data_IF_994149816191
#
_entry.id   IF_994149816191
#
_cell.length_a   1.000
_cell.length_b   1.000
_cell.length_c   1.000
_cell.angle_alpha   90.00
_cell.angle_beta   90.00
_cell.angle_gamma   90.00
#
_symmetry.space_group_name_H-M   'P 1'
#
loop_
_entity.id
_entity.type
_entity.pdbx_description
1 polymer ?
#
# COMPACT_ATOMS: atom_id res chain seq x y z
N UNK A 1 13.80 0.41 4.51
CA UNK A 1 13.56 1.06 2.92
C UNK A 1 14.37 2.51 2.83
N UNK A 2 15.10 2.88 2.15
CA UNK A 2 15.31 4.20 1.82
C UNK A 2 14.17 4.98 1.97
N UNK A 3 14.40 6.07 2.55
CA UNK A 3 12.98 7.07 2.14
C UNK A 3 12.02 6.61 2.85
N UNK A 4 11.59 5.96 3.71
CA UNK A 4 10.34 5.54 4.24
C UNK A 4 9.35 6.77 4.69
N UNK A 5 10.10 7.88 5.40
CA UNK A 5 9.32 9.04 5.39
C UNK A 5 9.86 10.35 4.82
N UNK A 6 9.64 10.03 3.79
CA UNK A 6 9.59 11.38 2.12
C UNK A 6 8.64 11.15 1.48
N UNK A 7 8.21 12.29 1.65
CA UNK A 7 7.04 12.51 0.36
C UNK A 7 7.04 13.30 -0.43
N UNK A 8 6.50 13.18 -1.59
CA UNK A 8 6.72 14.00 -2.84
C UNK A 8 6.37 15.09 -2.66
N UNK A 9 5.14 15.25 -2.02
CA UNK A 9 4.45 16.67 -1.87
C UNK A 9 4.15 16.83 -0.57
N UNK A 10 4.46 18.19 0.35
CA UNK A 10 3.44 18.75 1.20
C UNK A 10 2.09 18.56 1.76
N UNK A 11 1.88 18.41 3.17
CA UNK A 11 0.27 18.87 3.40
C UNK A 11 -0.10 19.78 2.19
N UNK A 12 0.69 20.88 2.14
CA UNK A 12 -0.49 22.58 2.03
C UNK A 12 -0.39 21.93 0.40
N UNK A 13 0.13 20.85 -0.12
CA UNK A 13 -0.07 21.01 -1.97
C UNK A 13 -0.90 19.99 -2.16
N UNK A 14 -1.63 19.30 -1.76
CA UNK A 14 -3.03 18.51 -1.80
C UNK A 14 -4.12 18.83 -1.93
N UNK A 15 -4.40 19.39 -3.05
CA UNK A 15 -5.60 20.03 -3.30
C UNK A 15 -6.32 19.05 -4.54
N UNK A 16 -6.47 17.97 -4.02
CA UNK A 16 -7.54 17.06 -4.83
C UNK A 16 -8.48 16.56 -3.82
N UNK A 17 -9.19 15.40 -4.24
CA UNK A 17 -10.39 14.95 -3.91
C UNK A 17 -9.84 13.18 -2.77
N UNK A 18 -8.50 12.66 -3.40
CA UNK A 18 -8.28 11.49 -3.76
C UNK A 18 -6.70 11.18 -3.88
N UNK A 19 -5.99 10.53 -2.76
CA UNK A 19 -4.28 10.38 -3.24
C UNK A 19 -4.54 8.83 -3.17
N UNK A 20 -3.74 8.94 -4.49
CA UNK A 20 -3.39 7.10 -4.54
C UNK A 20 -1.84 6.93 -4.69
N UNK A 21 -1.29 6.37 -3.97
CA UNK A 21 -0.06 5.75 -3.90
C UNK A 21 0.08 4.16 -4.68
N UNK A 22 1.15 3.80 -5.18
CA UNK A 22 1.76 2.80 -6.00
C UNK A 22 2.66 2.22 -4.98
N UNK A 23 3.17 2.74 -3.99
CA UNK A 23 4.19 2.21 -2.95
C UNK A 23 3.22 1.20 -1.63
N UNK A 24 3.57 0.36 -1.84
CA UNK A 24 3.09 -0.51 -0.74
C UNK A 24 3.42 -1.05 0.67
N UNK A 25 5.08 -0.92 0.25
CA UNK A 25 5.76 -1.21 1.52
C UNK A 25 6.88 0.32 2.14
N UNK A 26 5.93 0.94 3.22
CA UNK A 26 5.22 0.43 3.52
C UNK A 26 3.92 0.55 2.91
N UNK A 27 2.22 -0.14 3.60
CA UNK A 27 1.35 -0.15 3.25
C UNK A 27 0.91 1.37 3.35
N UNK A 28 1.18 2.24 4.48
CA UNK A 28 1.09 3.89 5.05
C UNK A 28 2.14 4.52 4.35
N UNK A 29 2.44 5.10 3.50
CA UNK A 29 3.53 6.10 3.10
C UNK A 29 3.27 7.40 3.78
N UNK A 30 4.34 8.19 4.03
CA UNK A 30 4.23 9.49 4.55
C UNK A 30 3.15 10.16 3.48
N UNK A 31 3.30 9.99 2.05
CA UNK A 31 2.01 10.56 1.68
C UNK A 31 0.61 10.57 1.35
N UNK A 32 0.11 8.67 2.18
CA UNK A 32 -0.73 9.04 2.71
C UNK A 32 -1.47 9.38 3.62
N UNK A 33 -0.21 9.23 5.04
CA UNK A 33 -0.48 9.60 6.41
C UNK A 33 -0.76 11.14 5.71
N UNK A 34 -0.26 12.07 5.24
CA UNK A 34 -0.46 13.52 4.87
C UNK A 34 -1.96 13.87 4.59
N UNK A 35 -2.13 12.94 3.45
CA UNK A 35 -3.51 12.91 3.05
C UNK A 35 -4.78 12.99 4.20
N UNK A 36 -4.70 11.60 4.66
CA UNK A 36 -5.73 10.91 5.78
C UNK A 36 -5.72 12.36 6.95
N UNK A 37 -4.63 13.25 7.31
CA UNK A 37 -4.82 14.12 8.02
C UNK A 37 -5.44 14.92 7.96
N UNK A 38 -5.57 15.22 6.53
CA UNK A 38 -6.44 16.65 5.28
C UNK A 38 -7.78 16.02 5.44
N UNK A 39 -8.14 14.59 5.71
CA UNK A 39 -9.65 14.26 4.95
C UNK A 39 -9.96 14.12 3.74
N UNK A 40 -8.80 13.97 2.81
CA UNK A 40 -8.30 13.35 1.94
C UNK A 40 -8.61 12.03 2.04
N UNK A 41 -9.59 11.32 0.65
CA UNK A 41 -9.83 10.04 0.95
C UNK A 41 -8.45 9.34 -0.12
N UNK A 42 -7.79 8.65 0.02
CA UNK A 42 -7.02 7.49 0.44
C UNK A 42 -6.69 5.84 -0.45
N UNK A 43 -5.94 5.71 -1.46
CA UNK A 43 -5.98 4.40 -1.99
C UNK A 43 -4.53 4.16 -1.55
N UNK A 44 -4.35 2.84 -1.62
CA UNK A 44 -2.91 2.16 -0.84
C UNK A 44 -2.53 1.53 -2.19
N UNK A 45 -1.07 1.11 -2.28
CA UNK A 45 -0.06 0.37 -3.12
C UNK A 45 -0.70 -0.99 -3.28
N UNK A 46 -1.09 -1.35 -2.13
CA UNK A 46 -2.17 -3.16 -1.97
C UNK A 46 -3.04 -3.34 -2.43
N UNK A 47 -3.91 -2.02 -3.06
CA UNK A 47 -5.32 -2.27 -4.01
C UNK A 47 -4.27 -2.76 -5.49
N UNK A 48 -3.31 -1.47 -5.92
CA UNK A 48 -2.89 -1.90 -7.07
C UNK A 48 -2.11 -3.25 -7.34
N UNK A 49 -1.79 -3.59 -6.07
CA UNK A 49 -0.68 -4.91 -6.05
C UNK A 49 -1.71 -6.42 -6.46
N UNK A 50 -2.96 -6.03 -5.72
CA UNK A 50 -3.74 -7.38 -5.43
C UNK A 50 -4.18 -7.07 -6.99
N UNK A 51 -4.65 -5.78 -7.74
CA UNK A 51 -5.51 -5.69 -9.15
C UNK A 51 -4.50 -5.98 -9.87
N UNK A 52 -3.28 -5.83 -10.39
CA UNK A 52 -2.55 -6.35 -11.36
C UNK A 52 -2.17 -7.63 -11.33
N UNK A 53 -1.87 -8.51 -9.62
CA UNK A 53 -1.67 -9.60 -9.81
C UNK A 53 -3.08 -10.56 -10.07
N UNK A 54 -4.07 -10.05 -9.72
CA UNK A 54 -5.65 -10.51 -10.52
C UNK A 54 -5.52 -10.82 -11.81
N UNK A 55 -4.62 -9.27 -12.75
CA UNK A 55 -4.44 -9.56 -14.20
C UNK A 55 -3.57 -10.71 -14.36
N UNK A 56 -2.77 -10.75 -14.11
CA UNK A 56 -1.74 -11.82 -14.47
C UNK A 56 -2.24 -13.15 -14.15
N UNK A 57 -2.71 -13.67 -13.03
CA UNK A 57 -3.20 -15.05 -12.80
C UNK A 57 -4.33 -14.79 -13.73
N UNK A 58 -5.43 -13.88 -14.26
CA UNK A 58 -6.51 -14.66 -15.37
C UNK A 58 -6.05 -14.51 -16.69
N UNK A 59 -4.42 -13.80 -16.83
CA UNK A 59 -4.25 -13.95 -18.12
C UNK A 59 -3.18 -15.27 -18.06
N UNK A 60 -2.67 -15.99 -17.41
CA UNK A 60 -1.72 -16.95 -17.29
C UNK A 60 -2.34 -18.08 -17.00
N UNK A 61 -3.25 -18.60 -16.04
CA UNK A 61 -4.26 -19.47 -16.02
C UNK A 61 -5.45 -20.15 -17.31
N UNK A 62 -6.30 -18.50 -17.33
CA UNK A 62 -6.95 -18.82 -18.38
C UNK A 62 -8.60 -18.25 -17.69
N UNK A 63 -8.36 -18.56 -15.86
CA UNK A 63 -9.24 -19.04 -15.04
C UNK A 63 -9.32 -17.11 -14.23
N UNK A 64 -11.11 -17.44 -13.74
CA UNK A 64 -11.25 -16.27 -12.84
C UNK A 64 -10.16 -16.13 -11.65
N UNK A 65 -9.59 -14.81 -11.42
CA UNK A 65 -8.50 -14.96 -9.99
C UNK A 65 -9.88 -14.97 -8.57
N UNK A 66 -9.23 -15.41 -8.00
CA UNK A 66 -9.62 -15.83 -6.08
C UNK A 66 -9.44 -14.60 -5.65
N UNK A 67 -9.85 -13.26 -5.96
CA UNK A 67 -9.66 -12.20 -5.56
C UNK A 67 -9.50 -11.41 -4.00
N UNK A 68 -10.88 -12.55 -3.62
CA UNK A 68 -11.06 -12.54 -2.08
C UNK A 68 -9.85 -12.95 -1.07
N UNK A 69 -9.45 -14.08 -1.79
CA UNK A 69 -8.87 -14.74 -1.01
C UNK A 69 -6.87 -14.18 -1.40
N UNK A 70 -6.93 -13.78 -2.33
CA UNK A 70 -5.67 -12.85 -2.94
C UNK A 70 -5.83 -11.64 -2.30
N UNK A 71 -6.45 -10.88 -1.78
CA UNK A 71 -6.16 -9.40 -1.16
C UNK A 71 -5.90 -10.03 0.41
N UNK A 72 -7.00 -11.01 0.99
CA UNK A 72 -6.64 -11.11 2.29
C UNK A 72 -5.84 -11.45 2.27
N UNK A 73 -4.45 -12.71 1.83
CA UNK A 73 -3.51 -13.62 2.24
C UNK A 73 -1.91 -12.01 1.51
N UNK A 74 -2.47 -11.10 0.99
CA UNK A 74 -1.74 -10.28 0.27
C UNK A 74 -1.34 -9.09 1.86
N UNK A 75 -2.57 -8.89 1.83
CA UNK A 75 -2.72 -7.85 3.30
C UNK A 75 -2.73 -8.26 4.94
N UNK A 76 -2.54 -9.61 5.29
CA UNK A 76 -2.22 -10.84 5.80
C UNK A 76 -0.03 -10.58 5.85
N UNK A 77 0.07 -11.15 4.94
CA UNK A 77 1.61 -10.81 4.26
C UNK A 77 2.55 -10.11 4.90
N UNK A 78 1.91 -8.55 4.25
CA UNK A 78 2.18 -7.35 4.53
C UNK A 78 2.13 -6.46 5.94
N UNK A 79 1.53 -6.83 6.86
CA UNK A 79 1.31 -6.70 8.30
C UNK A 79 2.02 -7.60 9.48
N UNK A 80 2.12 -8.73 8.54
CA UNK A 80 3.15 -9.87 9.46
C UNK A 80 4.52 -9.26 9.16
N UNK A 81 4.73 -8.63 8.04
CA UNK A 81 6.38 -8.16 7.86
C UNK A 81 6.57 -6.92 7.84
N UNK A 82 5.78 -6.08 8.44
CA UNK A 82 5.45 -4.41 9.02
C UNK A 82 5.86 -4.66 10.58
N UNK A 83 5.34 -5.73 11.19
CA UNK A 83 5.37 -5.70 12.50
C UNK A 83 6.94 -6.62 12.65
N UNK A 84 7.19 -7.61 12.37
CA UNK A 84 8.60 -7.99 12.09
C UNK A 84 9.87 -6.84 11.69
N UNK A 85 9.56 -5.74 10.92
CA UNK A 85 10.04 -5.15 10.54
C UNK A 85 10.56 -3.40 11.76
N UNK A 86 9.23 -3.89 12.33
CA UNK A 86 9.38 -2.62 13.17
C UNK A 86 9.89 -3.56 14.72
N UNK A 87 9.44 -4.56 14.88
CA UNK A 87 10.22 -5.16 16.22
C UNK A 87 11.97 -5.38 15.87
N UNK A 88 12.37 -5.44 14.74
CA UNK A 88 13.63 -5.96 14.36
C UNK A 88 14.40 -4.56 14.43
N UNK A 89 13.32 -3.54 14.35
CA UNK A 89 14.35 -1.57 14.09
C UNK A 89 14.24 -1.25 15.86
N UNK A 90 13.29 -1.57 16.80
CA UNK A 90 13.08 -1.34 18.30
C UNK A 90 14.23 -2.59 19.19
N UNK A 91 14.70 -3.19 18.70
CA UNK A 91 16.05 -3.83 19.30
C UNK A 91 17.30 -3.69 18.84
N UNK A 92 17.56 -2.59 17.96
CA UNK A 92 19.20 -1.86 17.90
C UNK A 92 18.90 -0.43 17.98
#
# INVERSE_FOLDING_TARGET
MPHEDASPLEAAELRCGLVFDLIYRPMRTRLLRLAERRGIATLSGVDMFVAQGVAQWELWTGEKAPVRAMRAEVTAALAREESQSRARRSAT
#
